data_IF_279955798111
#
_entry.id   IF_279955798111
#
_cell.length_a   1.000
_cell.length_b   1.000
_cell.length_c   1.000
_cell.angle_alpha   90.00
_cell.angle_beta   90.00
_cell.angle_gamma   90.00
#
_symmetry.space_group_name_H-M   'P 1'
#
loop_
_entity.id
_entity.type
_entity.pdbx_description
1 polymer ?
#
# COMPACT_ATOMS: atom_id res chain seq x y z
N UNK A 1 0.92 -16.85 -3.27
CA UNK A 1 0.75 -16.01 -1.91
C UNK A 1 -0.10 -14.97 -2.53
N UNK A 2 -1.09 -14.24 -2.38
CA UNK A 2 -1.73 -12.89 -2.83
C UNK A 2 -1.02 -12.16 -3.20
N UNK A 3 -0.73 -11.48 -4.62
CA UNK A 3 -0.14 -10.25 -4.36
C UNK A 3 -1.48 -9.16 -4.71
N UNK A 4 -1.33 -7.85 -4.24
CA UNK A 4 -2.40 -6.67 -4.66
C UNK A 4 -2.90 -7.17 -5.58
N UNK A 5 -3.75 -6.95 -6.37
CA UNK A 5 -3.65 -6.90 -7.79
C UNK A 5 -3.80 -5.22 -7.91
N UNK A 6 -3.55 -4.02 -7.50
CA UNK A 6 -3.17 -2.83 -7.44
C UNK A 6 -4.59 -2.05 -7.92
N UNK A 7 -5.33 -2.49 -8.02
CA UNK A 7 -7.10 -2.12 -8.45
C UNK A 7 -7.64 -1.19 -7.38
N UNK A 8 -7.16 -0.89 -6.38
CA UNK A 8 -7.99 0.12 -5.43
C UNK A 8 -7.36 1.02 -5.42
N UNK A 9 -7.70 2.44 -5.41
CA UNK A 9 -7.25 3.79 -4.88
C UNK A 9 -6.12 3.38 -3.51
N UNK A 10 -5.19 4.16 -3.45
CA UNK A 10 -4.57 4.15 -2.68
C UNK A 10 -3.77 5.56 -2.34
N UNK A 11 -3.27 6.02 -1.12
CA UNK A 11 -2.76 7.45 -0.62
C UNK A 11 -1.23 7.08 0.15
N UNK A 12 -0.02 7.39 0.14
CA UNK A 12 0.59 7.89 1.17
C UNK A 12 0.35 9.12 2.40
N UNK A 13 0.58 8.94 3.58
CA UNK A 13 0.53 10.22 4.36
C UNK A 13 1.74 10.22 5.47
N UNK A 14 1.72 11.15 5.71
CA UNK A 14 3.55 11.35 6.38
C UNK A 14 2.14 11.88 7.99
N UNK A 15 2.65 11.77 9.10
CA UNK A 15 2.16 11.63 10.17
C UNK A 15 3.30 12.31 11.24
N UNK A 16 2.89 13.79 11.64
CA UNK A 16 3.83 14.90 12.99
C UNK A 16 3.83 13.54 13.93
N UNK A 17 4.97 13.85 14.39
CA UNK A 17 5.45 12.91 15.68
C UNK A 17 4.81 13.58 16.75
N UNK A 18 4.14 12.68 17.95
CA UNK A 18 3.51 13.15 18.98
C UNK A 18 3.85 13.07 19.74
N UNK A 19 4.47 14.40 20.61
CA UNK A 19 5.04 13.90 22.07
C UNK A 19 4.12 13.69 23.16
N UNK A 20 4.61 12.47 23.60
CA UNK A 20 4.28 12.03 25.13
C UNK A 20 2.34 11.26 24.99
N UNK A 21 1.79 11.09 23.40
CA UNK A 21 0.99 10.91 23.60
C UNK A 21 0.71 9.22 23.55
N UNK A 22 -0.05 7.88 24.22
CA UNK A 22 -0.18 6.92 23.65
C UNK A 22 -1.16 7.31 22.53
N UNK A 23 -1.09 6.16 21.45
CA UNK A 23 -1.83 6.20 20.46
C UNK A 23 -2.94 6.00 20.31
N UNK A 24 -4.05 6.99 20.41
CA UNK A 24 -5.37 6.62 20.47
C UNK A 24 -5.89 7.25 19.11
N UNK A 25 -6.58 6.64 18.36
CA UNK A 25 -6.39 6.38 16.77
C UNK A 25 -7.70 7.24 16.11
N UNK A 26 -7.96 8.68 16.85
CA UNK A 26 -8.89 9.38 16.04
C UNK A 26 -8.57 10.69 15.21
N UNK A 27 -7.83 10.79 15.54
CA UNK A 27 -7.30 11.73 13.94
C UNK A 27 -5.80 11.64 13.84
N UNK A 28 -5.53 11.63 12.58
CA UNK A 28 -3.99 11.83 12.63
C UNK A 28 -3.71 13.44 12.42
N UNK A 29 -2.37 13.86 12.51
CA UNK A 29 -2.01 15.08 12.72
C UNK A 29 -1.48 14.87 10.76
N UNK A 30 -2.01 14.37 9.71
CA UNK A 30 -1.78 14.63 8.50
C UNK A 30 -0.70 16.16 8.40
N UNK A 31 0.78 15.92 7.78
CA UNK A 31 1.38 16.83 7.30
C UNK A 31 1.51 17.16 5.92
N UNK A 32 1.39 15.75 5.15
CA UNK A 32 1.72 15.63 3.95
C UNK A 32 0.80 14.30 3.34
N UNK A 33 0.53 14.36 2.06
CA UNK A 33 -0.32 13.37 1.27
C UNK A 33 0.34 12.88 0.16
N UNK A 34 0.62 11.66 -0.72
CA UNK A 34 0.58 11.87 -1.83
C UNK A 34 0.11 10.90 -2.54
N UNK A 35 -0.88 10.76 -3.61
CA UNK A 35 -1.35 9.76 -3.97
C UNK A 35 -1.90 10.05 -5.42
N UNK A 36 -2.87 9.55 -6.19
CA UNK A 36 -2.98 9.98 -7.73
C UNK A 36 -4.10 11.44 -7.58
N UNK A 37 -4.50 11.93 -8.61
CA UNK A 37 -5.35 13.33 -8.27
C UNK A 37 -6.36 12.86 -7.68
N UNK A 38 -6.36 13.31 -6.71
CA UNK A 38 -7.93 13.09 -5.55
C UNK A 38 -8.97 14.39 -6.42
N UNK A 39 -10.48 13.57 -6.92
CA UNK A 39 -11.09 13.37 -7.47
C UNK A 39 -12.11 14.95 -7.02
N UNK A 40 -11.27 14.98 -5.05
CA UNK A 40 -11.76 16.07 -4.10
C UNK A 40 -11.04 17.56 -4.66
N UNK A 41 -9.97 17.26 -4.81
CA UNK A 41 -8.88 18.89 -4.84
C UNK A 41 -8.05 19.25 -3.55
N UNK A 42 -7.82 17.83 -3.32
CA UNK A 42 -7.18 18.50 -2.01
C UNK A 42 -6.15 19.08 -2.34
N UNK A 43 -5.41 20.42 -2.06
CA UNK A 43 -4.23 21.34 -2.84
C UNK A 43 -3.29 21.06 -2.50
N UNK A 44 -2.76 20.61 -1.91
CA UNK A 44 -1.81 20.11 -1.23
C UNK A 44 -1.33 18.59 -1.44
N UNK A 45 -1.67 18.06 -2.53
CA UNK A 45 -1.34 16.19 -3.02
C UNK A 45 -0.47 16.59 -3.97
N UNK A 46 0.69 15.76 -3.81
CA UNK A 46 1.69 15.88 -5.38
C UNK A 46 1.49 14.29 -5.81
N UNK A 47 1.84 14.72 -6.88
CA UNK A 47 1.48 13.20 -7.77
C UNK A 47 2.41 12.45 -7.28
N UNK A 48 2.15 10.67 -7.04
CA UNK A 48 2.99 9.72 -6.83
C UNK A 48 4.41 10.18 -8.12
N UNK A 49 4.58 9.88 -9.11
CA UNK A 49 4.84 9.75 -10.64
C UNK A 49 6.27 10.51 -10.43
N UNK A 50 5.66 11.41 -10.19
CA UNK A 50 6.74 12.83 -10.20
C UNK A 50 8.01 13.25 -8.80
N UNK A 51 7.86 11.67 -8.18
CA UNK A 51 8.33 12.03 -6.54
C UNK A 51 9.17 10.72 -6.72
N UNK A 52 10.71 10.50 -6.46
CA UNK A 52 11.38 9.70 -6.13
C UNK A 52 11.17 9.59 -4.58
N UNK A 53 11.67 8.48 -3.73
CA UNK A 53 11.88 8.12 -2.26
C UNK A 53 13.07 9.15 -2.20
N UNK A 54 14.35 9.66 -2.79
CA UNK A 54 14.98 10.28 -2.31
C UNK A 54 14.70 11.88 -2.10
N UNK A 55 13.27 12.14 -2.63
CA UNK A 55 12.98 13.50 -2.62
C UNK A 55 11.98 14.05 -1.79
N UNK A 56 11.65 12.41 -0.84
CA UNK A 56 11.17 12.46 0.64
C UNK A 56 11.82 12.15 1.80
N UNK A 57 12.82 11.51 1.22
CA UNK A 57 13.97 10.75 2.54
C UNK A 57 15.03 11.47 2.16
N UNK A 58 15.77 12.04 2.90
CA UNK A 58 17.36 12.88 3.17
C UNK A 58 17.94 11.45 3.99
N UNK A 59 18.97 11.65 3.50
CA UNK A 59 20.05 10.52 4.10
C UNK A 59 19.92 10.38 5.28
N UNK A 60 19.47 10.94 6.64
CA UNK A 60 19.31 11.01 7.97
C UNK A 60 18.13 10.32 7.72
N UNK A 61 17.09 9.85 7.03
CA UNK A 61 15.69 9.25 7.12
C UNK A 61 14.67 10.53 7.29
N UNK A 62 15.16 11.59 7.13
CA UNK A 62 14.06 12.60 7.72
C UNK A 62 13.67 13.03 6.14
N UNK A 63 12.30 13.73 6.41
CA UNK A 63 11.52 14.58 5.29
C UNK A 63 12.42 15.36 4.82
N UNK A 64 12.45 15.46 3.56
CA UNK A 64 13.29 16.67 3.11
C UNK A 64 12.63 18.26 3.18
N UNK A 65 13.22 19.08 3.35
CA UNK A 65 12.63 20.82 3.24
C UNK A 65 11.48 20.79 2.06
N UNK A 66 11.81 20.39 0.73
CA UNK A 66 11.19 20.30 -0.33
C UNK A 66 9.95 19.81 -0.31
N UNK A 67 9.23 18.81 1.06
CA UNK A 67 8.42 18.59 0.88
C UNK A 67 7.34 18.80 2.15
N UNK A 68 8.32 19.68 2.97
CA UNK A 68 7.67 20.24 4.36
C UNK A 68 6.96 21.42 3.48
N UNK A 69 5.69 21.46 3.95
CA UNK A 69 4.36 23.00 3.90
C UNK A 69 5.28 23.76 4.33
N UNK A 70 6.54 24.02 5.22
CA UNK A 70 6.97 25.09 6.13
C UNK A 70 8.45 25.27 5.64
N UNK A 71 9.25 24.86 4.39
CA UNK A 71 10.80 24.90 4.31
C UNK A 71 11.52 24.46 5.57
N UNK A 72 10.68 24.01 6.67
CA UNK A 72 11.26 22.99 8.19
C UNK A 72 12.00 22.06 7.45
N UNK A 73 13.06 21.37 8.19
CA UNK A 73 13.43 19.77 8.43
C UNK A 73 12.75 19.53 9.39
N UNK A 74 11.78 18.93 9.50
CA UNK A 74 11.11 17.91 10.09
C UNK A 74 11.57 17.19 10.73
N UNK A 75 11.79 16.75 11.91
CA UNK A 75 11.83 15.37 12.31
C UNK A 75 11.27 13.70 11.37
N UNK A 76 12.13 12.62 11.68
CA UNK A 76 11.04 11.37 10.83
C UNK A 76 9.54 11.25 11.06
N UNK A 77 8.64 11.45 10.21
CA UNK A 77 7.54 11.36 10.33
C UNK A 77 7.46 9.84 10.02
N UNK A 78 6.42 9.11 10.61
CA UNK A 78 6.19 7.46 10.33
C UNK A 78 4.62 7.85 9.04
N UNK A 79 5.83 7.15 7.74
CA UNK A 79 4.88 7.45 6.70
C UNK A 79 4.00 6.18 6.46
N UNK A 80 3.01 6.09 6.46
CA UNK A 80 1.86 5.64 6.51
C UNK A 80 1.48 5.15 4.43
N UNK A 81 1.30 3.22 4.24
CA UNK A 81 0.32 3.26 2.81
C UNK A 81 -0.85 3.06 3.35
N UNK A 82 -2.13 4.11 2.72
CA UNK A 82 -3.59 3.11 2.71
C UNK A 82 -3.70 2.86 1.70
N UNK A 83 -3.88 1.68 1.44
CA UNK A 83 -5.05 0.71 0.60
C UNK A 83 -6.12 0.40 0.71
N UNK A 84 -6.81 0.71 -0.59
CA UNK A 84 -8.36 0.55 -0.54
C UNK A 84 -9.08 1.37 0.68
N UNK A 85 -9.62 2.45 0.25
CA UNK A 85 -10.16 3.80 1.08
C UNK A 85 -11.52 2.76 1.81
N UNK A 86 -11.98 1.37 1.41
CA UNK A 86 -13.59 1.22 1.83
C UNK A 86 -12.89 0.32 2.55
N UNK A 87 -11.61 -0.64 2.44
CA UNK A 87 -11.45 -1.69 3.97
C UNK A 87 -10.23 -1.25 4.65
N UNK A 88 -9.69 -0.16 4.09
CA UNK A 88 -8.81 0.40 5.05
C UNK A 88 -7.54 -0.17 5.46
N UNK A 89 -6.62 -0.73 4.24
CA UNK A 89 -5.62 -1.21 4.87
C UNK A 89 -4.76 -0.08 5.02
N UNK A 90 -3.89 -0.55 6.41
CA UNK A 90 -3.08 0.90 6.39
C UNK A 90 -1.66 -0.11 6.70
N UNK A 91 -0.69 0.33 6.52
CA UNK A 91 0.65 -0.20 6.73
C UNK A 91 1.81 0.99 6.68
N UNK A 92 2.48 0.87 7.77
CA UNK A 92 3.43 1.85 8.25
C UNK A 92 4.80 1.48 7.61
N UNK A 93 5.16 2.69 7.00
CA UNK A 93 6.94 2.53 6.30
C UNK A 93 7.46 3.04 6.80
N UNK A 94 8.92 2.30 7.32
CA UNK A 94 9.62 2.99 8.63
C UNK A 94 11.22 2.56 7.81
N UNK A 95 11.77 3.94 7.75
CA UNK A 95 12.94 4.21 6.67
C UNK A 95 14.10 3.87 8.09
N UNK A 96 14.95 2.62 7.30
CA UNK A 96 16.08 2.03 8.36
C UNK A 96 17.40 2.45 7.88
N UNK A 97 17.24 3.56 6.76
CA UNK A 97 19.33 3.26 6.34
C UNK A 97 19.28 3.60 4.92
N UNK A 98 20.06 3.70 4.27
CA UNK A 98 20.63 3.08 3.22
C UNK A 98 21.35 2.25 2.52
N UNK A 99 21.67 1.56 1.40
CA UNK A 99 22.86 0.22 1.26
C UNK A 99 22.27 0.59 -0.40
N UNK A 100 23.89 -0.19 -0.82
CA UNK A 100 24.04 -0.71 -2.52
C UNK A 100 23.19 -1.29 -2.54
N UNK A 101 22.69 -1.16 -3.56
CA UNK A 101 21.56 -1.96 -4.26
C UNK A 101 21.92 -3.07 -4.94
N UNK A 102 21.89 -4.29 -4.60
CA UNK A 102 21.93 -5.34 -4.87
C UNK A 102 21.72 -5.93 -6.32
N UNK A 103 20.46 -5.38 -6.61
CA UNK A 103 19.59 -5.55 -7.85
C UNK A 103 18.46 -4.37 -8.18
N UNK A 104 18.62 -3.96 -9.52
CA UNK A 104 17.34 -3.57 -10.04
C UNK A 104 15.90 -3.52 -9.74
N UNK A 105 15.92 -3.88 -8.63
CA UNK A 105 14.43 -4.05 -8.19
C UNK A 105 14.58 -4.20 -6.34
N UNK A 106 13.39 -4.15 -6.05
CA UNK A 106 13.39 -4.37 -5.15
C UNK A 106 13.53 -5.62 -4.12
N UNK A 107 13.88 -6.14 -3.09
CA UNK A 107 14.56 -6.87 -2.57
C UNK A 107 14.16 -7.38 -1.26
N UNK A 108 12.96 -8.26 -1.19
CA UNK A 108 12.53 -8.95 0.49
C UNK A 108 13.40 -9.33 0.81
N UNK A 109 14.40 -9.07 2.38
CA UNK A 109 14.79 -9.89 3.11
C UNK A 109 14.21 -10.71 3.95
N UNK A 110 13.02 -10.30 4.57
CA UNK A 110 12.32 -11.51 5.75
C UNK A 110 11.17 -10.93 5.73
N UNK A 111 9.84 -11.71 6.06
CA UNK A 111 8.70 -11.35 5.83
C UNK A 111 8.31 -12.12 6.68
N UNK A 112 7.13 -11.46 7.54
CA UNK A 112 6.31 -12.56 8.77
C UNK A 112 4.68 -12.05 8.53
N UNK A 113 4.32 -12.74 9.57
CA UNK A 113 2.87 -12.51 9.89
C UNK A 113 1.46 -13.52 8.67
N UNK A 114 0.91 -13.02 8.48
CA UNK A 114 -0.33 -13.48 7.40
C UNK A 114 -0.57 -12.66 6.36
N UNK A 115 -0.90 -13.20 5.11
CA UNK A 115 -1.17 -12.86 4.24
C UNK A 115 -3.10 -12.22 4.27
N UNK A 116 -2.98 -11.54 4.09
CA UNK A 116 -4.54 -11.20 4.04
C UNK A 116 -5.10 -10.88 2.67
N UNK A 117 -6.30 -11.63 2.46
CA UNK A 117 -6.98 -11.85 1.03
C UNK A 117 -7.63 -10.73 0.63
N UNK A 118 -7.18 -10.13 -0.80
CA UNK A 118 -8.14 -9.19 -1.72
C UNK A 118 -9.43 -9.51 -0.99
N UNK A 119 -10.22 -8.07 -1.16
CA UNK A 119 -12.07 -7.74 -1.08
C UNK A 119 -12.19 -8.31 0.45
N UNK A 120 -11.20 -8.99 1.60
CA UNK A 120 -11.93 -9.15 2.34
C UNK A 120 -12.95 -7.83 3.51
N UNK A 121 -13.91 -7.85 2.91
CA UNK A 121 -14.99 -6.59 4.30
C UNK A 121 -14.33 -6.57 5.57
N UNK A 122 -13.88 -5.80 6.04
CA UNK A 122 -12.75 -5.57 7.34
C UNK A 122 -11.70 -6.05 8.05
N UNK A 123 -10.86 -5.44 7.55
CA UNK A 123 -9.30 -5.43 8.61
C UNK A 123 -9.73 -6.41 9.60
N UNK A 124 -10.32 -6.28 10.89
CA UNK A 124 -10.19 -6.48 12.33
C UNK A 124 -11.22 -7.73 12.21
N UNK A 125 -11.76 -8.13 11.55
CA UNK A 125 -12.56 -9.17 11.84
C UNK A 125 -12.48 -10.82 10.67
N UNK A 126 -11.93 -9.87 9.57
CA UNK A 126 -11.81 -11.20 8.33
C UNK A 126 -10.18 -12.28 8.64
N UNK A 127 -9.76 -11.15 9.24
CA UNK A 127 -8.07 -12.74 9.62
C UNK A 127 -8.43 -13.26 10.52
N UNK A 128 -9.01 -13.27 11.50
CA UNK A 128 -9.34 -13.28 12.76
C UNK A 128 -10.48 -14.92 12.33
N UNK A 129 -11.17 -14.50 11.31
CA UNK A 129 -12.61 -15.48 10.75
C UNK A 129 -11.78 -16.13 10.08
N UNK A 130 -10.87 -16.00 9.18
CA UNK A 130 -10.42 -16.95 8.77
C UNK A 130 -9.41 -18.43 9.16
N UNK A 131 -8.56 -17.51 10.48
CA UNK A 131 -7.83 -18.22 11.08
C UNK A 131 -9.09 -19.08 12.27
N UNK A 132 -10.12 -18.74 12.42
CA UNK A 132 -10.56 -19.22 13.41
C UNK A 132 -11.26 -20.28 12.42
N UNK A 133 -11.28 -20.33 11.46
CA UNK A 133 -12.54 -20.88 9.99
C UNK A 133 -10.99 -22.05 9.38
N UNK A 134 -9.90 -21.73 9.65
CA UNK A 134 -9.20 -22.93 8.98
C UNK A 134 -8.28 -23.84 10.06
N UNK A 135 -8.18 -23.15 11.70
CA UNK A 135 -8.03 -23.68 12.70
C UNK A 135 -9.15 -24.63 13.19
N UNK A 136 -10.56 -24.80 13.17
CA UNK A 136 -11.43 -25.72 13.64
C UNK A 136 -11.38 -26.99 13.02
N UNK A 137 -11.46 -28.17 13.56
CA UNK A 137 -10.70 -29.25 13.45
C UNK A 137 -12.42 -30.21 12.84
N UNK A 138 -13.17 -29.29 13.39
CA UNK A 138 -15.10 -29.74 12.58
C UNK A 138 -15.92 -28.64 12.33
N UNK A 139 -15.19 -28.04 11.07
CA UNK A 139 -15.83 -26.46 10.86
C UNK A 139 -17.33 -26.48 10.62
N UNK A 140 -17.83 -25.53 10.94
CA UNK A 140 -19.49 -25.27 10.49
C UNK A 140 -19.44 -25.08 9.03
N UNK A 141 -20.85 -25.15 8.43
CA UNK A 141 -21.01 -24.16 7.42
C UNK A 141 -20.62 -22.95 6.84
N UNK A 142 -20.63 -22.08 7.91
CA UNK A 142 -20.41 -20.85 7.81
C UNK A 142 -18.33 -20.73 7.35
N UNK A 143 -18.04 -22.08 8.44
CA UNK A 143 -16.47 -21.64 8.24
C UNK A 143 -16.50 -22.56 6.78
N UNK A 144 -17.03 -23.62 6.54
CA UNK A 144 -16.38 -24.33 5.56
C UNK A 144 -16.54 -23.68 4.10
N UNK A 145 -17.48 -22.65 4.40
CA UNK A 145 -17.78 -21.70 2.93
C UNK A 145 -16.80 -20.44 3.21
N UNK A 146 -16.25 -20.11 3.87
CA UNK A 146 -14.98 -19.04 4.02
C UNK A 146 -13.79 -20.10 4.01
N UNK A 147 -13.27 -21.28 3.93
CA UNK A 147 -12.40 -22.22 3.58
C UNK A 147 -12.54 -22.02 1.99
N UNK A 148 -13.51 -22.48 1.79
CA UNK A 148 -13.63 -22.20 -0.22
C UNK A 148 -13.88 -20.95 -0.37
N UNK A 149 -14.11 -19.86 -0.10
CA UNK A 149 -13.71 -18.50 -0.72
C UNK A 149 -12.40 -18.00 -0.27
N UNK A 150 -11.92 -18.55 0.78
CA UNK A 150 -10.18 -17.73 0.55
C UNK A 150 -9.48 -18.74 -0.22
N UNK A 151 -9.83 -19.56 -0.54
CA UNK A 151 -9.58 -20.65 -1.51
C UNK A 151 -9.43 -20.10 -3.30
N UNK A 152 -10.62 -19.40 -3.08
CA UNK A 152 -10.93 -19.16 -4.79
C UNK A 152 -10.46 -17.56 -4.86
N UNK A 153 -10.29 -17.02 -3.86
CA UNK A 153 -9.80 -15.60 -4.15
C UNK A 153 -8.35 -15.32 -4.92
N UNK A 154 -8.37 -14.33 -5.57
CA UNK A 154 -7.22 -14.25 -6.70
C UNK A 154 -5.62 -13.91 -5.50
N UNK A 155 -4.72 -14.79 -5.82
CA UNK A 155 -3.42 -14.81 -5.41
C UNK A 155 -3.01 -15.53 -4.35
N UNK A 156 -4.25 -16.69 -3.72
CA UNK A 156 -3.27 -17.74 -3.37
C UNK A 156 -3.70 -18.79 -4.25
N UNK A 157 -2.61 -20.15 -4.31
CA UNK A 157 -2.63 -21.15 -4.73
C UNK A 157 -3.44 -21.69 -4.15
N UNK A 158 -4.23 -22.88 -4.67
CA UNK A 158 -4.75 -23.99 -3.86
C UNK A 158 -4.37 -24.17 -2.60
N UNK A 159 -3.25 -23.74 -1.72
CA UNK A 159 -3.07 -23.87 -0.53
C UNK A 159 -2.97 -22.95 0.13
N UNK A 160 -3.50 -22.08 -0.06
CA UNK A 160 -4.10 -21.29 0.92
C UNK A 160 -4.26 -21.49 2.53
N UNK A 161 -3.58 -20.98 3.25
CA UNK A 161 -3.52 -21.00 4.29
C UNK A 161 -3.17 -19.97 5.38
N UNK A 162 -4.12 -19.25 6.49
CA UNK A 162 -3.77 -18.05 7.15
C UNK A 162 -2.89 -18.28 8.30
N UNK A 163 -2.36 -19.80 8.30
CA UNK A 163 -1.00 -20.06 8.65
C UNK A 163 0.55 -20.05 8.31
N UNK A 164 0.24 -20.48 6.87
CA UNK A 164 1.72 -20.70 6.18
C UNK A 164 2.04 -19.24 6.60
N UNK A 165 3.84 -19.00 6.50
CA UNK A 165 4.30 -18.09 7.28
C UNK A 165 4.91 -17.48 5.44
N UNK A 166 4.92 -16.24 5.24
CA UNK A 166 5.59 -15.67 3.95
C UNK A 166 6.49 -16.41 3.51
N UNK A 167 6.70 -16.77 2.12
CA UNK A 167 8.13 -17.39 1.44
C UNK A 167 8.93 -16.27 0.66
N UNK A 168 9.53 -15.77 1.19
CA UNK A 168 10.90 -14.48 0.58
C UNK A 168 11.49 -14.58 -0.56
N UNK A 169 11.71 -16.35 -0.85
CA UNK A 169 12.23 -16.87 -2.39
C UNK A 169 10.93 -16.83 -3.26
N UNK A 170 10.06 -16.72 -2.56
CA UNK A 170 8.73 -16.86 -3.66
C UNK A 170 8.48 -15.17 -3.91
N UNK A 171 8.23 -14.44 -3.16
CA UNK A 171 8.30 -13.17 -3.04
C UNK A 171 9.57 -12.53 -4.29
N UNK A 172 11.00 -12.74 -3.92
CA UNK A 172 11.86 -12.71 -4.87
C UNK A 172 11.95 -12.96 -6.03
N UNK A 173 10.94 -13.56 -6.44
CA UNK A 173 10.89 -14.59 -8.06
C UNK A 173 10.87 -13.61 -8.97
N UNK A 174 11.98 -13.39 -9.95
CA UNK A 174 12.43 -12.22 -11.41
C UNK A 174 11.28 -11.56 -11.70
N UNK A 175 10.14 -13.04 -12.17
CA UNK A 175 9.16 -13.11 -12.55
C UNK A 175 8.06 -12.38 -11.96
N UNK A 176 8.06 -12.61 -10.57
CA UNK A 176 7.01 -11.29 -9.90
C UNK A 176 7.16 -10.28 -10.31
N UNK A 177 8.65 -9.60 -9.99
CA UNK A 177 8.31 -8.15 -10.06
C UNK A 177 8.12 -7.43 -11.47
N UNK A 178 9.15 -8.00 -12.50
CA UNK A 178 8.92 -8.10 -13.62
C UNK A 178 7.53 -7.44 -14.49
N UNK A 179 6.66 -8.79 -14.00
CA UNK A 179 5.24 -9.16 -14.49
C UNK A 179 4.38 -7.92 -13.52
N UNK A 180 4.72 -7.67 -12.50
CA UNK A 180 4.01 -6.14 -11.73
C UNK A 180 4.57 -5.04 -12.28
N UNK A 181 5.66 -4.67 -12.45
CA UNK A 181 6.44 -3.23 -12.71
C UNK A 181 5.60 -3.52 -14.46
N UNK A 182 5.54 -4.09 -15.30
CA UNK A 182 5.19 -4.23 -16.47
C UNK A 182 3.67 -3.78 -16.50
N UNK A 183 2.60 -4.65 -15.29
CA UNK A 183 1.36 -4.14 -15.37
C UNK A 183 1.23 -2.68 -15.23
N UNK A 184 1.61 -2.36 -14.01
CA UNK A 184 2.01 -0.94 -13.48
C UNK A 184 1.85 0.19 -14.98
N UNK A 185 3.60 0.28 -15.29
CA UNK A 185 3.34 0.94 -16.95
C UNK A 185 2.41 0.81 -18.01
N UNK A 186 1.53 -0.20 -18.25
CA UNK A 186 0.26 -0.50 -18.94
C UNK A 186 -0.84 0.10 -18.63
N UNK A 187 -0.96 0.07 -17.27
CA UNK A 187 -1.75 0.48 -16.35
C UNK A 187 -1.86 2.26 -16.81
N UNK A 188 -0.68 3.05 -15.85
CA UNK A 188 -0.52 4.62 -16.33
C UNK A 188 -0.43 4.69 -17.62
N UNK A 189 -0.11 4.08 -19.02
CA UNK A 189 -0.08 4.28 -20.14
C UNK A 189 -1.48 4.74 -20.78
N UNK A 190 -2.30 3.80 -20.24
CA UNK A 190 -4.19 3.80 -20.42
C UNK A 190 -4.74 5.46 -20.15
N UNK A 191 -4.26 5.78 -18.61
CA UNK A 191 -5.04 6.70 -18.14
C UNK A 191 -4.59 8.22 -18.93
N UNK A 192 -3.31 8.11 -19.06
CA UNK A 192 -2.94 9.24 -20.33
C UNK A 192 -3.66 9.40 -21.83
N UNK A 193 -4.17 8.34 -22.03
CA UNK A 193 -4.62 7.82 -23.80
C UNK A 193 -6.06 8.26 -23.52
N UNK A 194 -6.81 8.00 -22.31
CA UNK A 194 -8.56 8.28 -21.57
C UNK A 194 -8.63 10.05 -21.54
N UNK A 195 -7.53 10.47 -21.58
CA UNK A 195 -7.87 11.60 -21.47
C UNK A 195 -7.38 12.59 -22.70
N UNK A 196 -7.73 12.22 -24.00
CA UNK A 196 -7.68 13.51 -24.87
C UNK A 196 -8.08 14.85 -24.69
N UNK A 197 -7.15 15.83 -24.20
CA UNK A 197 -7.78 17.40 -23.95
C UNK A 197 -9.03 17.75 -23.66
N UNK A 198 -9.31 18.30 -22.29
CA UNK A 198 -10.57 18.90 -22.27
C UNK A 198 -9.55 20.62 -22.00
N UNK A 199 -8.54 20.79 -23.16
CA UNK A 199 -8.02 21.46 -23.25
C UNK A 199 -8.02 22.87 -24.20
N UNK A 200 -9.40 22.84 -25.09
CA UNK A 200 -9.29 23.67 -25.74
C UNK A 200 -11.06 24.08 -26.26
N UNK A 201 -12.09 23.85 -25.19
CA UNK A 201 -13.52 23.83 -25.44
C UNK A 201 -13.74 25.25 -24.27
N UNK A 202 -12.54 25.89 -23.86
CA UNK A 202 -13.07 27.14 -22.71
C UNK A 202 -12.52 28.41 -22.81
N UNK A 203 -12.42 29.11 -24.36
CA UNK A 203 -11.81 30.20 -24.50
C UNK A 203 -12.83 30.93 -25.78
N UNK A 204 -14.07 30.88 -25.89
CA UNK A 204 -14.44 32.07 -26.40
C UNK A 204 -16.34 32.18 -25.75
N UNK A 205 -16.23 32.45 -24.95
CA UNK A 205 -17.70 33.60 -24.62
C UNK A 205 -17.21 34.75 -24.10
#
# INVERSE_FOLDING_TARGET
MGTWDCIHPHEFTFEAPRPGRRRKSSSLDVVFKIGGASPYGDDWSILEQNLGLREVFGDNGRLQSTISPFDEVLPLHDLYYLYDFNDKWVHELIFKGERLARSDRPFIKTATGDVRLSNSVVESKAGKWSKSAFGSRIPTMKQNRMKVWARSAPGPDERFSPFNEPDVTVMNYEGRWENHFRYYLEASKKDDSEHPDLDDTFMSW
#
